data_IF_254620631831
#
_entry.id   IF_254620631831
#
_cell.length_a   1.000
_cell.length_b   1.000
_cell.length_c   1.000
_cell.angle_alpha   90.00
_cell.angle_beta   90.00
_cell.angle_gamma   90.00
#
_symmetry.space_group_name_H-M   'P 1'
#
loop_
_entity.id
_entity.type
_entity.pdbx_description
1 polymer ?
#
# COMPACT_ATOMS: atom_id res chain seq x y z
N UNK A 1 -14.85 -1.46 23.92
CA UNK A 1 -15.55 0.11 23.93
C UNK A 1 -15.57 1.06 23.03
N UNK A 2 -14.90 0.73 21.81
CA UNK A 2 -14.98 2.20 21.19
C UNK A 2 -15.66 1.99 19.89
N UNK A 3 -16.62 1.24 19.80
CA UNK A 3 -18.20 1.53 18.58
C UNK A 3 -19.31 1.72 19.09
N UNK A 4 -19.63 1.78 20.23
CA UNK A 4 -20.35 1.78 21.02
C UNK A 4 -21.01 3.41 21.61
N UNK A 5 -20.39 4.56 21.53
CA UNK A 5 -20.18 5.91 21.38
C UNK A 5 -20.97 6.66 20.25
N UNK A 6 -21.02 5.91 19.03
CA UNK A 6 -20.92 6.21 17.71
C UNK A 6 -22.60 6.03 17.02
N UNK A 7 -23.27 6.18 17.70
CA UNK A 7 -24.74 5.46 17.80
C UNK A 7 -26.18 6.98 17.74
N UNK A 8 -25.54 7.88 17.98
CA UNK A 8 -26.80 8.77 18.87
C UNK A 8 -26.65 10.09 17.65
N UNK A 9 -26.20 9.73 16.99
CA UNK A 9 -26.67 10.66 15.63
C UNK A 9 -27.13 10.45 14.46
N UNK A 10 -28.66 10.42 14.26
CA UNK A 10 -29.27 10.12 13.30
C UNK A 10 -30.19 11.15 13.44
N UNK A 11 -29.97 12.50 12.76
CA UNK A 11 -30.99 13.74 13.12
C UNK A 11 -30.16 14.27 12.30
N UNK A 12 -29.14 14.47 11.35
CA UNK A 12 -28.78 14.85 10.28
C UNK A 12 -27.88 16.28 11.08
N UNK A 13 -27.61 16.47 11.72
CA UNK A 13 -26.82 17.64 12.58
C UNK A 13 -25.64 17.48 12.72
N UNK A 14 -25.14 15.93 12.04
CA UNK A 14 -23.62 15.42 12.72
C UNK A 14 -22.98 15.09 11.15
N UNK A 15 -23.80 15.59 10.17
CA UNK A 15 -22.82 14.94 8.29
C UNK A 15 -22.08 15.61 8.41
N UNK A 16 -21.69 16.76 8.56
CA UNK A 16 -20.60 17.71 8.64
C UNK A 16 -18.87 17.01 9.37
N UNK A 17 -19.48 16.62 10.96
CA UNK A 17 -18.18 15.70 11.04
C UNK A 17 -18.07 14.31 10.71
N UNK A 18 -19.25 13.77 10.12
CA UNK A 18 -18.78 12.28 9.71
C UNK A 18 -18.51 12.54 8.34
N UNK A 19 -18.71 13.74 7.76
CA UNK A 19 -17.94 14.23 5.83
C UNK A 19 -16.44 13.79 6.54
N UNK A 20 -16.23 14.97 7.36
CA UNK A 20 -14.75 15.01 7.93
C UNK A 20 -14.41 13.78 8.67
N UNK A 21 -14.39 12.77 9.09
CA UNK A 21 -14.08 11.46 9.46
C UNK A 21 -13.78 11.39 8.17
N UNK A 22 -14.40 10.47 7.41
CA UNK A 22 -14.56 10.13 6.17
C UNK A 22 -14.01 10.78 5.05
N UNK A 23 -13.68 12.05 4.89
CA UNK A 23 -12.74 12.40 4.25
C UNK A 23 -11.14 12.14 4.66
N UNK A 24 -11.17 12.23 5.77
CA UNK A 24 -9.65 11.51 6.64
C UNK A 24 -9.43 10.35 6.08
N UNK A 25 -10.58 9.69 6.45
CA UNK A 25 -10.08 7.86 6.08
C UNK A 25 -10.23 7.72 4.70
N UNK A 26 -10.92 8.10 3.68
CA UNK A 26 -10.18 8.06 2.67
C UNK A 26 -9.21 9.31 1.44
N UNK A 27 -8.98 9.68 2.67
CA UNK A 27 -7.26 10.46 2.06
C UNK A 27 -5.81 9.24 2.74
N UNK A 28 -6.00 8.55 3.54
CA UNK A 28 -5.59 7.66 4.61
C UNK A 28 -5.85 6.60 3.67
N UNK A 29 -6.64 5.76 3.35
CA UNK A 29 -7.03 4.85 2.05
C UNK A 29 -6.29 5.32 0.30
N UNK A 30 -6.38 6.38 -0.09
CA UNK A 30 -5.36 6.54 -1.09
C UNK A 30 -4.37 6.59 -1.00
N UNK A 31 -3.35 7.16 0.06
CA UNK A 31 -2.19 7.16 0.62
C UNK A 31 -1.78 5.25 0.54
N UNK A 32 -2.63 4.99 0.87
CA UNK A 32 -2.13 3.03 1.07
C UNK A 32 -2.27 2.58 0.14
N UNK A 33 -2.89 3.23 -0.82
CA UNK A 33 -3.26 2.41 -2.39
C UNK A 33 -1.90 2.97 -3.16
N UNK A 34 -1.69 4.73 -3.16
CA UNK A 34 -0.72 4.95 -4.12
C UNK A 34 0.77 4.11 -3.93
N UNK A 35 0.76 3.61 -2.03
CA UNK A 35 2.11 2.77 -2.00
C UNK A 35 2.20 1.23 -2.78
N UNK A 36 0.89 0.38 -2.36
CA UNK A 36 0.60 -0.21 -3.10
C UNK A 36 0.74 0.19 -4.68
N UNK A 37 0.54 0.43 -4.96
CA UNK A 37 0.76 0.51 -6.57
C UNK A 37 2.36 0.54 -6.67
N UNK A 38 2.70 1.61 -5.74
CA UNK A 38 4.48 1.57 -6.15
C UNK A 38 5.40 -0.11 -5.75
N UNK A 39 5.21 -1.01 -4.54
CA UNK A 39 5.52 -2.21 -4.39
C UNK A 39 4.85 -2.82 -5.85
N UNK A 40 3.81 -2.85 -6.31
CA UNK A 40 3.29 -3.23 -7.61
C UNK A 40 4.22 -3.50 -8.94
N UNK A 41 4.21 -2.02 -9.08
CA UNK A 41 5.41 -1.68 -10.55
C UNK A 41 6.66 -2.09 -10.46
N UNK A 42 7.27 -2.55 -8.72
CA UNK A 42 8.34 -2.43 -8.69
C UNK A 42 8.25 -4.09 -8.94
N UNK A 43 7.43 -5.10 -8.07
CA UNK A 43 7.26 -6.11 -8.27
C UNK A 43 7.28 -6.88 -9.93
N UNK A 44 6.22 -6.24 -10.67
CA UNK A 44 5.96 -6.44 -12.05
C UNK A 44 7.48 -6.36 -12.81
N UNK A 45 7.67 -5.19 -12.61
CA UNK A 45 9.48 -5.29 -13.28
C UNK A 45 10.28 -6.21 -13.27
N UNK A 46 10.48 -6.80 -11.61
CA UNK A 46 11.37 -7.33 -11.43
C UNK A 46 10.94 -8.78 -11.98
N UNK A 47 9.62 -9.06 -12.14
CA UNK A 47 8.98 -10.19 -12.41
C UNK A 47 9.45 -10.58 -14.37
N UNK A 48 9.09 -9.56 -14.94
CA UNK A 48 9.31 -9.28 -16.52
C UNK A 48 10.92 -9.78 -16.86
N UNK A 49 11.22 -8.79 -16.08
CA UNK A 49 13.21 -8.94 -16.16
C UNK A 49 13.45 -10.16 -16.15
N UNK A 50 13.07 -11.13 -14.36
CA UNK A 50 13.32 -12.60 -14.79
C UNK A 50 12.86 -13.66 -16.17
N UNK A 51 11.68 -13.07 -16.52
CA UNK A 51 10.86 -13.69 -17.95
C UNK A 51 11.50 -13.59 -19.13
N UNK A 52 12.15 -12.21 -19.05
CA UNK A 52 13.43 -11.82 -20.43
C UNK A 52 14.04 -12.67 -19.69
N UNK A 53 15.14 -13.27 -19.17
CA UNK A 53 16.15 -13.50 -19.15
C UNK A 53 15.95 -14.83 -19.88
N UNK A 54 16.48 -15.69 -20.27
CA UNK A 54 16.63 -16.95 -21.05
C UNK A 54 18.68 -16.96 -21.20
N UNK A 55 19.06 -17.99 -20.09
CA UNK A 55 20.46 -18.58 -19.70
C UNK A 55 20.65 -17.87 -18.87
N UNK A 56 20.86 -16.99 -18.11
CA UNK A 56 21.31 -16.66 -17.18
C UNK A 56 21.92 -17.55 -15.66
N UNK A 57 22.64 -17.26 -14.82
CA UNK A 57 23.11 -18.31 -13.85
C UNK A 57 22.10 -18.11 -12.76
N UNK A 58 21.55 -16.32 -12.67
CA UNK A 58 21.29 -15.71 -11.85
C UNK A 58 19.91 -15.19 -11.85
N UNK A 59 19.07 -15.38 -11.08
CA UNK A 59 17.72 -14.79 -11.17
C UNK A 59 17.84 -13.23 -11.05
N UNK A 60 17.21 -12.24 -11.68
CA UNK A 60 17.45 -10.92 -11.77
C UNK A 60 16.89 -10.65 -10.28
N UNK A 61 15.35 -11.13 -9.72
CA UNK A 61 14.18 -10.90 -9.12
C UNK A 61 15.08 -11.49 -7.78
N UNK A 62 15.66 -12.53 -7.68
CA UNK A 62 16.55 -12.78 -6.33
C UNK A 62 17.69 -12.17 -5.95
N UNK A 63 18.48 -11.40 -7.11
CA UNK A 63 19.37 -10.68 -6.99
C UNK A 63 18.91 -9.25 -6.57
N UNK A 64 17.78 -9.04 -6.88
CA UNK A 64 16.75 -7.78 -6.57
C UNK A 64 16.86 -7.33 -4.99
N UNK A 65 16.36 -9.13 -4.62
CA UNK A 65 15.91 -8.87 -3.20
C UNK A 65 17.01 -9.33 -2.32
N UNK A 66 17.59 -9.46 -2.67
CA UNK A 66 18.84 -9.67 -1.70
C UNK A 66 19.41 -8.51 -1.58
N UNK A 67 19.88 -7.21 -2.52
CA UNK A 67 20.24 -6.35 -2.31
C UNK A 67 19.31 -5.03 -1.57
N UNK A 68 18.26 -5.24 -1.97
CA UNK A 68 17.24 -4.24 -0.97
C UNK A 68 17.12 -4.87 0.69
N UNK A 69 17.63 -6.36 0.57
CA UNK A 69 17.42 -6.74 1.97
C UNK A 69 18.91 -5.73 2.55
N UNK A 70 20.27 -5.74 1.76
CA UNK A 70 21.34 -5.41 2.47
C UNK A 70 21.21 -4.13 2.93
N UNK A 71 20.34 -2.92 2.09
CA UNK A 71 20.11 -1.81 2.18
C UNK A 71 19.27 -1.43 3.36
N UNK A 72 18.71 -2.22 3.71
CA UNK A 72 17.51 -2.01 5.05
C UNK A 72 18.26 -2.41 6.22
N UNK A 73 19.33 -3.24 6.05
CA UNK A 73 20.21 -3.72 7.32
C UNK A 73 21.38 -2.81 7.84
N UNK A 74 21.83 -1.88 6.77
CA UNK A 74 22.71 -0.86 7.28
C UNK A 74 21.78 0.50 8.18
#
# INVERSE_FOLDING_TARGET
DEIGGLLTLQDGTHCDEARVLGGQKLAKVREKISSLRRIERTLEGLVQACCTEQGDVKCPLITSLYKGVEENTS
#
